data_IF_589683078497
#
_entry.id   IF_589683078497
#
_cell.length_a   1.000
_cell.length_b   1.000
_cell.length_c   1.000
_cell.angle_alpha   90.00
_cell.angle_beta   90.00
_cell.angle_gamma   90.00
#
_symmetry.space_group_name_H-M   'P 1'
#
loop_
_entity.id
_entity.type
_entity.pdbx_description
1 polymer ?
#
# COMPACT_ATOMS: atom_id res chain seq x y z
N UNK A 1 18.85 5.08 2.86
CA UNK A 1 18.26 5.55 1.71
C UNK A 1 16.85 5.84 1.53
N UNK A 2 15.56 5.90 1.25
CA UNK A 2 14.18 5.87 1.10
C UNK A 2 13.58 4.72 0.47
N UNK A 3 12.82 4.28 1.44
CA UNK A 3 12.31 3.12 1.29
C UNK A 3 10.87 3.17 1.58
N UNK A 4 9.47 2.77 0.73
CA UNK A 4 8.36 2.62 1.31
C UNK A 4 7.81 1.44 1.10
N UNK A 5 7.39 0.77 2.38
CA UNK A 5 6.26 -0.58 2.52
C UNK A 5 5.18 -0.62 2.43
N UNK A 6 4.02 -1.52 1.86
CA UNK A 6 2.91 -1.54 1.80
C UNK A 6 2.58 -2.38 2.66
N UNK A 7 1.68 -2.93 3.63
CA UNK A 7 0.94 -3.66 3.92
C UNK A 7 -0.46 -3.89 3.80
N UNK A 8 -0.55 -5.18 3.62
CA UNK A 8 -2.37 -5.33 2.54
C UNK A 8 -3.42 -5.63 4.25
N UNK A 9 -4.21 -5.48 4.18
CA UNK A 9 -5.57 -5.88 5.26
C UNK A 9 -4.58 -7.11 5.82
N UNK A 10 -4.83 -8.27 5.39
CA UNK A 10 -4.55 -9.67 5.92
C UNK A 10 -3.11 -9.53 6.96
N UNK A 11 -2.63 -8.90 6.21
CA UNK A 11 -1.01 -8.17 7.22
C UNK A 11 -0.92 -7.23 7.74
N UNK A 12 -1.99 -6.74 7.99
CA UNK A 12 -2.72 -5.86 9.52
C UNK A 12 -3.64 -6.13 10.39
N UNK A 13 -4.30 -7.71 9.98
CA UNK A 13 -5.83 -7.65 10.40
C UNK A 13 -6.14 -7.60 11.77
N UNK A 14 -4.92 -7.77 13.12
CA UNK A 14 -4.75 -8.26 13.90
C UNK A 14 -3.71 -7.31 14.70
N UNK A 15 -3.77 -7.05 15.81
CA UNK A 15 -2.78 -6.59 16.93
C UNK A 15 -1.06 -7.14 16.88
N UNK A 16 -1.49 -8.54 16.66
CA UNK A 16 -0.37 -9.45 16.37
C UNK A 16 0.73 -9.23 14.67
N UNK A 17 -0.20 -9.09 14.29
CA UNK A 17 -0.26 -8.65 12.67
C UNK A 17 0.65 -7.05 12.04
N UNK A 18 -0.03 -6.68 13.48
CA UNK A 18 0.16 -4.96 13.27
C UNK A 18 1.72 -4.93 14.17
N UNK A 19 1.83 -5.70 14.75
CA UNK A 19 3.24 -5.64 15.59
C UNK A 19 4.33 -6.25 14.73
N UNK A 20 4.05 -7.27 13.86
CA UNK A 20 4.79 -7.58 13.11
C UNK A 20 5.45 -6.95 11.78
N UNK A 21 4.51 -6.46 10.81
CA UNK A 21 4.67 -5.12 10.43
C UNK A 21 5.54 -4.03 10.91
N UNK A 22 5.21 -3.76 11.99
CA UNK A 22 5.81 -2.58 13.06
C UNK A 22 7.10 -3.02 13.14
N UNK A 23 7.68 -4.27 13.11
CA UNK A 23 9.11 -4.54 13.47
C UNK A 23 9.68 -4.77 12.30
N UNK A 24 8.88 -4.95 11.03
CA UNK A 24 9.44 -5.02 9.20
C UNK A 24 9.93 -3.41 9.39
N UNK A 25 9.18 -2.23 9.54
CA UNK A 25 9.19 -1.40 9.64
C UNK A 25 10.07 -0.75 10.08
N UNK A 26 10.39 -0.94 11.63
CA UNK A 26 11.36 -0.62 12.49
C UNK A 26 12.60 -1.47 12.27
N UNK A 27 12.77 -2.43 11.58
CA UNK A 27 14.12 -2.97 10.98
C UNK A 27 14.71 -2.34 9.80
N UNK A 28 13.78 -1.81 9.05
CA UNK A 28 14.47 -1.14 7.66
C UNK A 28 14.83 0.43 8.24
N UNK A 29 14.16 0.90 9.26
CA UNK A 29 14.55 2.04 9.48
C UNK A 29 16.06 1.88 10.63
N UNK A 30 16.33 0.99 11.56
CA UNK A 30 17.59 0.82 11.58
C UNK A 30 18.72 0.15 11.57
N UNK A 31 18.78 -0.30 9.43
CA UNK A 31 19.35 -0.49 8.82
C UNK A 31 19.84 0.59 7.91
N UNK A 32 19.34 2.14 8.49
CA UNK A 32 19.26 3.63 8.32
C UNK A 32 18.53 3.72 7.06
N UNK A 33 17.13 3.54 6.61
CA UNK A 33 16.26 3.95 5.47
C UNK A 33 15.40 4.82 6.45
N UNK A 34 15.24 5.70 5.70
CA UNK A 34 13.75 6.66 5.43
C UNK A 34 12.81 5.97 5.16
N UNK A 35 11.86 5.72 6.07
CA UNK A 35 10.41 4.68 6.08
C UNK A 35 9.14 5.37 5.69
N UNK A 36 8.67 5.07 4.83
CA UNK A 36 7.18 5.32 4.84
C UNK A 36 6.51 3.96 4.68
N UNK A 37 5.46 4.10 5.26
CA UNK A 37 4.53 2.70 5.04
C UNK A 37 2.72 3.61 4.95
N UNK A 38 2.29 2.51 3.98
CA UNK A 38 1.29 2.44 3.17
C UNK A 38 0.27 1.37 4.24
N UNK A 39 -0.56 1.33 5.00
CA UNK A 39 -1.72 0.41 5.38
C UNK A 39 -3.20 0.60 4.50
N UNK A 40 -3.56 -0.90 4.41
CA UNK A 40 -4.83 -0.64 4.04
C UNK A 40 -5.67 -0.70 5.27
N UNK A 41 -7.15 -0.91 5.38
CA UNK A 41 -8.07 -1.03 6.39
C UNK A 41 -7.30 -2.78 6.91
N UNK A 42 -7.76 -3.07 8.32
CA UNK A 42 -7.59 -4.32 8.71
C UNK A 42 -8.14 -5.52 8.00
N UNK A 43 -8.09 -6.56 7.81
CA UNK A 43 -8.76 -7.70 7.48
C UNK A 43 -10.15 -6.91 6.64
N UNK A 44 -11.34 -8.10 6.97
CA UNK A 44 -12.74 -7.69 6.38
C UNK A 44 -13.43 -6.08 6.85
N UNK A 45 -12.27 -5.12 7.48
CA UNK A 45 -12.78 -3.70 8.22
C UNK A 45 -13.98 -3.39 6.54
N UNK A 46 -13.61 -3.03 5.26
CA UNK A 46 -13.87 -2.54 4.14
C UNK A 46 -15.55 -3.26 4.39
N UNK A 47 -15.29 -4.34 4.16
CA UNK A 47 -16.62 -5.43 3.91
C UNK A 47 -17.86 -4.90 4.68
N UNK A 48 -17.21 -4.93 6.42
CA UNK A 48 -18.08 -4.68 7.16
C UNK A 48 -18.36 -2.84 7.36
N UNK A 49 -18.22 -2.11 6.73
CA UNK A 49 -18.40 -1.01 6.93
C UNK A 49 -19.62 -0.71 5.51
N UNK A 50 -19.43 -1.22 4.52
CA UNK A 50 -20.62 -1.69 3.48
C UNK A 50 -21.44 -2.23 3.78
N UNK A 51 -20.97 -3.38 4.36
CA UNK A 51 -22.55 -3.61 5.02
C UNK A 51 -23.39 -3.21 6.05
N UNK A 52 -22.40 -2.34 6.92
CA UNK A 52 -23.46 -1.07 8.26
C UNK A 52 -23.85 -0.19 6.85
N UNK A 53 -23.83 0.34 6.21
CA UNK A 53 -23.95 1.34 4.98
C UNK A 53 -25.13 0.56 4.35
N UNK A 54 -25.15 -0.57 3.57
CA UNK A 54 -26.38 -1.37 2.97
C UNK A 54 -27.72 -1.80 4.04
N UNK A 55 -27.53 -1.35 5.48
CA UNK A 55 -28.46 -1.65 6.41
C UNK A 55 -29.35 -0.41 6.47
N UNK A 56 -28.16 0.69 6.25
CA UNK A 56 -29.36 1.86 6.50
C UNK A 56 -29.69 2.45 5.00
N UNK A 57 -29.52 2.47 4.36
CA UNK A 57 -29.51 2.74 3.09
C UNK A 57 -29.31 1.71 1.87
N UNK A 58 -30.72 1.64 0.88
CA UNK A 58 -30.21 0.46 -0.10
C UNK A 58 -29.25 0.93 -1.36
N UNK A 59 -29.26 2.20 -1.44
CA UNK A 59 -28.43 2.48 -2.61
C UNK A 59 -27.55 4.18 -1.98
N UNK A 60 -26.60 3.93 -1.13
CA UNK A 60 -25.59 4.97 -0.47
C UNK A 60 -24.83 5.91 -1.17
N UNK A 61 -25.17 7.35 -1.65
CA UNK A 61 -24.44 8.03 -2.29
C UNK A 61 -22.51 7.71 -2.25
N UNK A 62 -22.35 7.57 -3.43
CA UNK A 62 -20.67 7.36 -3.75
C UNK A 62 -19.96 8.43 -2.44
N UNK A 63 -20.13 9.17 -2.21
CA UNK A 63 -19.45 10.23 -1.97
C UNK A 63 -19.39 10.42 -0.07
N UNK A 64 -20.68 9.66 0.64
CA UNK A 64 -20.55 9.03 1.83
C UNK A 64 -20.44 7.66 1.79
N UNK A 65 -19.74 7.11 1.07
CA UNK A 65 -19.24 5.64 1.35
C UNK A 65 -17.57 6.14 0.66
N UNK A 66 -17.11 6.78 -0.01
CA UNK A 66 -15.76 7.41 0.09
C UNK A 66 -15.34 7.84 1.77
N UNK A 67 -16.35 8.36 1.71
CA UNK A 67 -16.22 8.99 3.20
C UNK A 67 -15.89 7.85 4.23
N UNK A 68 -16.97 7.04 4.66
CA UNK A 68 -16.98 5.95 5.27
C UNK A 68 -15.70 5.00 5.08
N UNK A 69 -15.68 4.73 4.02
CA UNK A 69 -14.98 3.45 3.78
C UNK A 69 -13.38 4.24 3.59
N UNK A 70 -12.66 5.17 3.60
CA UNK A 70 -11.67 5.90 4.27
C UNK A 70 -11.45 5.67 5.92
N UNK A 71 -12.43 5.99 6.24
CA UNK A 71 -11.93 5.84 8.22
C UNK A 71 -11.23 4.16 8.19
N UNK A 72 -11.16 3.25 7.41
CA UNK A 72 -10.76 1.67 7.74
C UNK A 72 -9.25 1.75 8.08
N UNK A 73 -8.42 2.62 7.01
CA UNK A 73 -6.99 2.64 6.74
C UNK A 73 -6.58 3.80 7.85
N UNK A 74 -7.92 4.90 8.37
CA UNK A 74 -7.16 5.61 9.05
C UNK A 74 -6.89 4.90 10.68
N UNK A 75 -7.78 4.01 10.76
CA UNK A 75 -7.51 3.28 12.23
C UNK A 75 -6.10 2.51 12.44
N UNK A 76 -6.15 1.90 10.99
CA UNK A 76 -4.74 0.93 10.86
C UNK A 76 -3.38 1.90 10.93
N UNK A 77 -3.57 3.08 10.41
CA UNK A 77 -1.86 3.73 10.13
C UNK A 77 -2.06 4.36 11.59
N UNK A 78 -3.43 4.74 12.35
CA UNK A 78 -3.23 5.03 14.14
C UNK A 78 -2.53 4.22 14.77
N UNK A 79 -3.31 2.68 14.89
CA UNK A 79 -2.42 1.35 15.78
C UNK A 79 -1.35 0.84 14.93
N UNK A 80 -0.82 1.54 13.75
CA UNK A 80 0.51 1.08 13.46
C UNK A 80 1.80 2.04 14.11
N UNK A 81 1.19 3.29 14.15
CA UNK A 81 2.10 4.40 14.90
C UNK A 81 2.43 4.41 16.02
N UNK A 82 0.99 4.05 16.49
CA UNK A 82 1.28 3.85 18.47
C UNK A 82 1.81 2.59 18.65
N UNK A 83 2.01 1.25 17.97
CA UNK A 83 3.00 0.32 17.90
C UNK A 83 4.59 0.77 17.58
N UNK A 84 4.50 1.10 16.35
CA UNK A 84 6.34 2.01 16.65
C UNK A 84 6.38 2.71 17.55
N UNK A 85 5.68 3.72 18.21
CA UNK A 85 5.87 4.70 19.39
C UNK A 85 6.53 3.91 20.92
N UNK A 86 5.51 2.51 21.22
CA UNK A 86 5.47 2.12 21.94
C UNK A 86 6.87 0.94 21.54
N UNK A 87 7.73 0.67 20.90
CA UNK A 87 8.65 0.45 20.05
C UNK A 87 9.83 1.02 20.40
N UNK A 88 9.41 2.22 20.64
CA UNK A 88 10.51 3.50 21.08
C UNK A 88 10.79 4.49 19.66
N UNK A 89 10.54 3.74 18.39
CA UNK A 89 10.75 4.71 17.32
C UNK A 89 9.29 5.76 17.21
N UNK A 90 10.19 7.27 16.67
CA UNK A 90 9.25 8.45 16.76
C UNK A 90 8.25 7.90 15.11
N UNK A 91 7.28 8.12 15.28
CA UNK A 91 6.47 7.78 14.03
C UNK A 91 5.03 9.07 13.87
N UNK A 92 4.60 8.73 12.92
CA UNK A 92 3.42 10.16 12.34
C UNK A 92 2.41 9.23 12.02
N UNK A 93 1.15 9.02 11.81
CA UNK A 93 -0.02 8.70 11.25
C UNK A 93 -0.49 9.58 10.36
N UNK A 94 -0.24 9.94 8.80
CA UNK A 94 -0.96 10.53 8.35
C UNK A 94 -2.47 9.65 7.35
N UNK A 95 -3.49 10.74 6.93
CA UNK A 95 -4.34 10.48 6.00
C UNK A 95 -3.93 10.18 4.60
N UNK A 96 -4.37 9.65 3.58
CA UNK A 96 -4.17 10.49 2.58
C UNK A 96 -3.63 12.00 1.79
N UNK A 97 -4.76 12.55 2.06
CA UNK A 97 -4.54 13.71 2.29
C UNK A 97 -3.92 14.72 2.86
N UNK A 98 -3.27 14.42 4.01
CA UNK A 98 -2.18 15.03 4.96
C UNK A 98 -0.76 14.54 4.46
N UNK A 99 -0.90 13.30 3.31
CA UNK A 99 0.33 12.98 2.77
C UNK A 99 0.44 13.90 1.48
N UNK A 100 -0.78 14.37 1.14
CA UNK A 100 -0.66 15.30 -0.01
C UNK A 100 -1.22 14.57 -1.37
N UNK A 101 -1.93 13.28 -1.24
CA UNK A 101 -2.63 12.65 -2.53
C UNK A 101 -3.94 12.92 -2.82
N UNK A 102 -3.65 13.63 -4.12
CA UNK A 102 -4.43 14.64 -4.77
C UNK A 102 -4.96 13.68 -5.89
N UNK A 103 -6.42 13.66 -5.98
CA UNK A 103 -7.08 12.63 -6.96
C UNK A 103 -8.31 13.38 -7.80
N UNK A 104 -8.96 12.84 -8.98
CA UNK A 104 -10.05 12.92 -9.55
C UNK A 104 -11.22 13.08 -9.03
N UNK A 105 -11.85 13.63 -8.59
CA UNK A 105 -13.58 13.66 -8.42
C UNK A 105 -14.43 12.83 -8.64
N UNK A 106 -13.49 11.39 -8.93
CA UNK A 106 -14.41 9.97 -9.27
C UNK A 106 -14.62 9.47 -8.03
N UNK A 107 -15.66 9.57 -7.30
CA UNK A 107 -15.78 8.65 -5.99
C UNK A 107 -15.89 7.12 -6.69
N UNK A 108 -15.36 6.29 -5.44
CA UNK A 108 -15.00 5.16 -5.47
C UNK A 108 -14.23 4.35 -6.46
N UNK A 109 -13.52 5.32 -7.53
CA UNK A 109 -12.72 4.48 -8.48
C UNK A 109 -11.74 6.14 -8.73
N UNK A 110 -11.16 6.79 -7.97
CA UNK A 110 -10.21 7.30 -8.46
C UNK A 110 -9.22 7.72 -8.49
N UNK A 111 -8.74 8.66 -9.40
CA UNK A 111 -7.20 8.32 -9.92
C UNK A 111 -5.94 9.51 -9.19
N UNK A 112 -5.15 9.35 -8.71
CA UNK A 112 -4.23 9.90 -8.30
C UNK A 112 -3.42 11.13 -9.31
N UNK A 113 -3.72 12.25 -8.90
CA UNK A 113 -2.69 13.24 -10.13
C UNK A 113 -1.88 12.89 -9.90
N UNK A 114 -1.61 13.69 -8.24
CA UNK A 114 -0.50 14.30 -8.16
C UNK A 114 -0.14 13.87 -6.54
N UNK A 115 1.53 13.59 -6.23
CA UNK A 115 1.20 13.92 -4.54
C UNK A 115 2.05 15.04 -4.43
N UNK A 116 1.89 15.74 -3.28
CA UNK A 116 2.49 16.69 -2.54
C UNK A 116 3.31 16.21 -1.40
N UNK A 117 4.50 16.46 -1.55
CA UNK A 117 5.75 15.75 -1.02
C UNK A 117 6.07 16.52 0.13
N UNK A 118 5.68 17.67 0.82
CA UNK A 118 6.40 18.59 1.61
C UNK A 118 6.16 18.11 2.77
N UNK A 119 4.87 17.67 3.33
CA UNK A 119 4.57 17.05 4.55
C UNK A 119 5.89 15.80 4.75
N UNK A 120 5.51 15.27 4.14
CA UNK A 120 6.52 13.41 4.23
C UNK A 120 7.76 14.10 4.80
N UNK A 121 8.14 15.07 3.43
CA UNK A 121 9.46 14.89 3.10
C UNK A 121 9.77 15.58 5.48
N UNK A 122 9.27 16.46 5.61
CA UNK A 122 9.17 17.52 6.50
C UNK A 122 9.29 16.18 7.79
N UNK A 123 8.40 15.52 7.46
CA UNK A 123 8.38 14.57 9.24
C UNK A 123 9.36 13.41 8.87
N UNK A 124 9.89 13.17 7.33
CA UNK A 124 10.96 12.46 7.68
C UNK A 124 12.93 13.16 7.82
N UNK A 125 12.39 13.98 7.59
CA UNK A 125 13.62 14.88 8.13
C UNK A 125 13.93 15.34 9.60
N UNK A 126 12.35 15.17 10.57
CA UNK A 126 12.69 15.19 11.44
C UNK A 126 13.18 13.06 12.33
N UNK A 127 13.40 12.49 11.37
CA UNK A 127 13.73 11.38 11.95
C UNK A 127 12.05 10.23 11.93
N UNK A 128 11.41 10.59 11.63
CA UNK A 128 10.37 10.25 11.86
C UNK A 128 9.89 8.83 10.60
N UNK A 129 9.46 7.56 11.12
CA UNK A 129 8.29 6.73 10.32
C UNK A 129 7.57 7.08 10.17
N UNK A 130 6.61 7.65 8.86
CA UNK A 130 5.51 8.04 8.28
C UNK A 130 4.61 6.93 7.99
N UNK A 131 3.47 6.70 8.46
CA UNK A 131 2.67 5.66 8.40
C UNK A 131 1.22 6.36 7.60
N UNK A 132 1.11 6.07 6.34
CA UNK A 132 0.13 6.54 5.79
C UNK A 132 -0.90 6.06 5.33
N UNK A 133 -2.30 6.21 5.34
CA UNK A 133 -3.40 5.29 5.50
C UNK A 133 -3.42 5.32 3.49
N UNK A 134 -3.71 4.30 3.47
CA UNK A 134 -3.48 4.04 2.31
C UNK A 134 -5.20 4.10 1.48
N UNK A 135 -5.32 3.96 -0.45
CA UNK A 135 -6.57 3.73 -0.59
C UNK A 135 -7.58 5.16 -0.53
N UNK A 136 -6.61 6.36 -0.21
CA UNK A 136 -7.81 7.68 -0.23
C UNK A 136 -6.95 8.95 -0.62
N UNK A 137 -7.37 9.50 -1.09
CA UNK A 137 -7.05 11.11 -1.28
C UNK A 137 -7.83 11.79 -1.47
N UNK A 138 -7.85 12.88 -1.55
CA UNK A 138 -8.37 14.23 -1.62
C UNK A 138 -8.78 15.08 -3.48
N UNK A 139 -9.97 15.25 -3.54
CA UNK A 139 -9.90 15.50 -4.50
C UNK A 139 -9.60 17.53 -4.71
N UNK A 140 -9.71 18.12 -6.00
CA UNK A 140 -9.72 19.24 -6.20
C UNK A 140 -10.66 20.65 -5.55
N UNK A 141 -12.08 19.91 -5.16
CA UNK A 141 -13.44 20.08 -4.81
C UNK A 141 -12.75 20.03 -2.93
N UNK A 142 -12.13 19.23 -2.32
CA UNK A 142 -12.01 19.40 -1.15
C UNK A 142 -12.65 17.92 -0.50
N UNK A 143 -13.25 17.15 -1.62
CA UNK A 143 -13.59 15.85 -1.26
C UNK A 143 -13.26 14.30 -0.97
N UNK A 144 -13.19 13.83 0.32
CA UNK A 144 -12.78 12.66 -0.12
C UNK A 144 -13.12 11.60 -0.69
N UNK A 145 -11.67 10.84 -1.48
CA UNK A 145 -12.06 10.25 -2.58
C UNK A 145 -11.42 8.87 -2.50
N UNK A 146 -11.84 7.93 -2.63
CA UNK A 146 -11.15 5.97 -2.48
C UNK A 146 -10.58 5.53 -4.08
N UNK A 147 -9.61 5.10 -4.06
CA UNK A 147 -9.24 4.98 -5.32
C UNK A 147 -9.50 3.22 -6.37
N UNK A 148 -10.88 3.17 -5.25
CA UNK A 148 -10.73 2.01 -5.85
C UNK A 148 -10.00 0.34 -5.42
N UNK A 149 -10.39 -1.03 -6.27
CA UNK A 149 -9.43 -1.79 -5.91
C UNK A 149 -8.20 -1.64 -6.08
N UNK A 150 -6.94 -2.49 -5.45
CA UNK A 150 -5.63 -2.17 -5.75
C UNK A 150 -5.30 -0.87 -5.26
N UNK A 151 -6.02 -0.72 -4.66
CA UNK A 151 -6.22 1.46 -4.20
C UNK A 151 -4.80 1.72 -3.13
N UNK A 152 -4.63 0.88 -2.33
CA UNK A 152 -3.15 1.07 -1.37
C UNK A 152 -2.04 0.36 -1.82
N UNK A 153 -1.79 -0.52 -2.80
CA UNK A 153 -0.83 -0.21 -3.93
C UNK A 153 -0.42 0.44 -4.47
N UNK A 154 -1.68 1.11 -5.30
CA UNK A 154 -0.84 2.53 -6.10
C UNK A 154 -0.90 3.84 -5.13
N UNK A 155 -1.21 3.69 -4.02
CA UNK A 155 -0.89 4.74 -3.35
C UNK A 155 0.45 4.72 -2.81
N UNK A 156 0.53 3.37 -2.14
CA UNK A 156 2.57 3.10 -2.39
C UNK A 156 3.25 3.48 -3.16
N UNK A 157 2.95 3.04 -4.93
CA UNK A 157 3.69 3.01 -5.67
C UNK A 157 3.55 4.85 -6.24
N UNK A 158 2.61 5.68 -6.15
CA UNK A 158 2.14 6.57 -5.77
C UNK A 158 3.52 7.32 -5.06
N UNK A 159 3.51 7.62 -3.66
CA UNK A 159 4.28 7.78 -2.94
C UNK A 159 5.45 7.22 -3.44
N UNK A 160 6.33 6.22 -3.20
CA UNK A 160 7.33 6.41 -3.79
C UNK A 160 7.96 6.66 -4.79
N UNK A 161 7.16 6.75 -6.09
CA UNK A 161 7.46 7.30 -7.15
C UNK A 161 7.64 9.40 -7.20
N UNK A 162 7.09 9.87 -6.20
CA UNK A 162 6.93 11.18 -5.76
C UNK A 162 8.57 11.48 -4.87
N UNK A 163 8.26 10.73 -4.07
CA UNK A 163 9.80 10.65 -3.40
C UNK A 163 10.73 10.46 -3.94
N UNK A 164 11.03 9.63 -4.88
CA UNK A 164 12.16 9.08 -5.46
C UNK A 164 12.75 8.11 -4.69
N UNK A 165 11.74 7.43 -4.32
CA UNK A 165 12.26 6.17 -3.60
C UNK A 165 13.02 4.98 -4.06
N UNK A 166 14.39 4.73 -3.28
CA UNK A 166 14.91 3.63 -3.67
C UNK A 166 14.35 2.41 -4.40
N UNK A 167 13.12 1.83 -3.31
CA UNK A 167 12.43 0.71 -3.35
C UNK A 167 11.11 1.12 -3.20
N UNK A 168 10.53 0.31 -3.75
CA UNK A 168 8.48 -0.12 -2.77
C UNK A 168 8.96 -1.32 -2.53
N UNK A 169 8.36 -1.89 -1.05
CA UNK A 169 8.25 -3.08 -0.68
C UNK A 169 6.63 -3.43 -1.10
N UNK A 170 5.75 -4.75 -1.28
CA UNK A 170 4.49 -4.54 -0.74
C UNK A 170 4.36 -6.03 -0.09
N UNK A 171 3.72 -5.86 1.24
CA UNK A 171 4.23 -7.17 1.74
C UNK A 171 2.48 -7.77 2.08
N UNK A 172 2.30 -8.95 1.35
CA UNK A 172 1.18 -9.47 1.33
C UNK A 172 1.13 -11.15 2.00
N UNK A 173 0.11 -12.05 1.95
CA UNK A 173 0.38 -12.95 2.08
C UNK A 173 0.94 -14.22 1.59
N UNK A 174 1.67 -13.30 0.52
CA UNK A 174 2.48 -14.44 -0.96
C UNK A 174 3.75 -14.34 -0.06
N UNK A 175 4.66 -15.01 -0.40
CA UNK A 175 6.13 -14.97 -0.83
C UNK A 175 6.95 -13.98 -1.71
N UNK A 176 5.74 -13.96 -2.52
CA UNK A 176 6.36 -13.93 -3.88
C UNK A 176 5.40 -14.19 -4.88
N UNK A 177 5.53 -13.75 -6.86
CA UNK A 177 5.19 -13.90 -8.05
C UNK A 177 5.77 -15.42 -8.09
N UNK A 178 4.98 -16.55 -8.35
CA UNK A 178 4.83 -17.83 -8.77
C UNK A 178 4.66 -17.85 -10.36
N UNK A 179 5.36 -18.67 -11.29
CA UNK A 179 4.44 -19.13 -12.48
C UNK A 179 3.32 -19.71 -12.80
N UNK A 180 2.53 -20.03 -11.76
CA UNK A 180 1.50 -19.86 -11.48
C UNK A 180 0.78 -20.17 -10.11
N UNK A 181 -0.61 -19.90 -9.80
CA UNK A 181 -0.91 -20.35 -8.08
C UNK A 181 -0.52 -21.76 -7.57
N UNK A 182 0.29 -21.38 -6.75
CA UNK A 182 0.81 -22.68 -6.25
C UNK A 182 -0.02 -23.31 -5.55
N UNK A 183 -1.10 -22.57 -5.06
CA UNK A 183 -2.28 -23.45 -4.17
C UNK A 183 -2.91 -24.94 -5.27
N UNK A 184 -2.75 -24.40 -6.40
CA UNK A 184 -3.78 -25.00 -7.92
C UNK A 184 -2.47 -25.71 -8.39
N UNK A 185 -1.32 -25.49 -8.34
CA UNK A 185 -0.41 -26.33 -9.05
C UNK A 185 0.91 -26.22 -8.46
N UNK A 186 0.98 -27.71 -7.83
CA UNK A 186 2.30 -27.68 -6.80
C UNK A 186 3.81 -27.89 -6.96
N UNK A 187 4.11 -27.51 -8.54
CA UNK A 187 5.41 -27.46 -9.71
C UNK A 187 5.18 -26.02 -9.73
N UNK A 188 4.62 -25.05 -9.20
CA UNK A 188 4.82 -23.91 -9.53
C UNK A 188 6.13 -23.12 -9.37
N UNK A 189 6.91 -22.49 -9.53
CA UNK A 189 8.21 -22.09 -9.18
C UNK A 189 7.96 -20.40 -8.78
N UNK A 190 8.39 -20.15 -8.03
CA UNK A 190 8.53 -18.62 -7.20
C UNK A 190 9.65 -18.02 -8.16
N UNK A 191 9.52 -16.94 -8.70
CA UNK A 191 9.96 -15.94 -9.66
C UNK A 191 11.32 -15.30 -8.66
N UNK A 192 12.48 -15.14 -8.94
CA UNK A 192 13.43 -14.42 -8.03
C UNK A 192 13.57 -12.42 -8.86
N UNK A 193 12.77 -12.69 -10.11
CA UNK A 193 12.60 -11.50 -11.11
C UNK A 193 11.54 -11.74 -11.71
N UNK A 194 11.04 -10.74 -12.15
CA UNK A 194 9.74 -10.40 -13.85
C UNK A 194 9.56 -9.31 -14.06
N UNK A 195 10.12 -8.58 -15.46
CA UNK A 195 9.45 -7.87 -15.95
C UNK A 195 8.44 -7.00 -15.70
N UNK A 196 8.07 -5.73 -16.02
CA UNK A 196 6.83 -5.19 -15.45
C UNK A 196 6.08 -5.57 -16.58
N UNK A 197 6.50 -5.78 -18.00
CA UNK A 197 5.37 -6.32 -18.90
C UNK A 197 4.43 -7.34 -18.64
N UNK A 198 5.60 -8.16 -18.18
CA UNK A 198 5.45 -10.22 -17.71
C UNK A 198 4.26 -9.92 -16.72
N UNK A 199 4.81 -9.00 -15.65
CA UNK A 199 3.72 -8.90 -14.42
C UNK A 199 2.39 -8.43 -14.56
N UNK A 200 2.19 -7.10 -15.78
CA UNK A 200 1.01 -6.72 -16.36
C UNK A 200 0.19 -7.48 -16.74
N UNK A 201 0.89 -8.83 -17.83
CA UNK A 201 0.38 -9.99 -18.36
C UNK A 201 -0.51 -10.63 -17.28
N UNK A 202 0.47 -10.84 -16.68
CA UNK A 202 -0.50 -11.82 -15.47
C UNK A 202 -1.35 -11.24 -14.60
N UNK A 203 -1.06 -9.94 -14.28
CA UNK A 203 -2.25 -9.34 -13.21
C UNK A 203 -3.32 -9.40 -14.35
N UNK A 204 -3.77 -8.78 -15.40
CA UNK A 204 -4.83 -9.06 -16.35
C UNK A 204 -5.31 -10.35 -16.39
N UNK A 205 -4.31 -11.47 -16.41
CA UNK A 205 -4.83 -12.91 -16.36
C UNK A 205 -5.30 -13.32 -15.25
N UNK A 206 -5.51 -12.64 -14.27
CA UNK A 206 -6.01 -13.06 -12.48
C UNK A 206 -5.12 -13.36 -12.24
N UNK A 207 -4.29 -13.00 -12.17
CA UNK A 207 -3.19 -13.19 -10.65
C UNK A 207 -3.35 -11.92 -10.06
N UNK A 208 -3.65 -11.97 -8.87
CA UNK A 208 -4.37 -11.62 -7.90
C UNK A 208 -3.08 -11.46 -6.31
N UNK A 209 -1.64 -11.08 -7.32
CA UNK A 209 -0.61 -10.70 -6.13
C UNK A 209 -0.76 -9.17 -6.57
N UNK A 210 -0.71 -8.61 -7.50
CA UNK A 210 -0.67 -7.14 -7.65
C UNK A 210 -2.03 -6.63 -8.27
N UNK A 211 -2.20 -5.68 -8.28
CA UNK A 211 -3.18 -4.85 -9.19
C UNK A 211 -2.25 -4.11 -10.30
N UNK A 212 -2.81 -4.54 -11.33
CA UNK A 212 -2.23 -3.74 -13.13
C UNK A 212 -1.77 -2.45 -12.78
N UNK A 213 -2.97 -1.81 -11.98
CA UNK A 213 -2.79 -0.14 -11.89
C UNK A 213 -1.50 0.45 -11.17
N UNK A 214 -0.81 -0.47 -10.26
CA UNK A 214 0.24 -0.41 -9.58
C UNK A 214 1.71 -0.91 -10.28
N UNK A 215 1.37 -1.69 -10.89
CA UNK A 215 2.03 -2.00 -11.84
C UNK A 215 2.34 -1.45 -13.11
N UNK A 216 1.42 -0.75 -13.95
CA UNK A 216 1.69 0.26 -14.93
C UNK A 216 2.08 1.50 -14.28
N UNK A 217 1.85 2.03 -12.73
CA UNK A 217 2.35 3.38 -12.39
C UNK A 217 3.59 3.04 -12.26
N UNK A 218 4.26 2.03 -11.41
CA UNK A 218 5.31 1.40 -11.66
C UNK A 218 6.68 1.39 -12.20
N UNK A 219 6.00 1.04 -13.65
CA UNK A 219 6.59 1.08 -14.86
C UNK A 219 6.78 2.20 -15.28
N UNK A 220 5.64 3.61 -15.88
CA UNK A 220 5.69 4.88 -15.97
C UNK A 220 6.40 5.52 -15.05
N UNK A 221 7.05 5.34 -13.65
CA UNK A 221 8.17 5.96 -12.57
C UNK A 221 9.16 5.22 -12.53
N UNK A 222 9.60 3.79 -12.99
CA UNK A 222 10.74 3.16 -13.32
C UNK A 222 11.11 2.56 -11.39
N UNK A 223 9.43 2.54 -11.01
CA UNK A 223 9.82 2.48 -9.54
C UNK A 223 10.05 0.72 -9.26
N UNK A 224 11.16 0.43 -8.90
CA UNK A 224 11.66 -1.51 -8.45
C UNK A 224 10.29 -1.46 -7.28
N UNK A 225 9.24 -2.52 -7.80
CA UNK A 225 8.90 -3.04 -7.07
C UNK A 225 9.62 -4.73 -6.17
N UNK A 226 9.04 -4.49 -4.26
CA UNK A 226 9.47 -5.80 -4.24
C UNK A 226 8.19 -6.62 -3.49
N UNK A 227 7.40 -7.30 -4.20
CA UNK A 227 6.61 -8.61 -3.43
C UNK A 227 7.42 -9.26 -2.52
N UNK A 228 7.01 -9.36 -0.93
CA UNK A 228 7.27 -10.09 -0.23
C UNK A 228 6.22 -10.57 0.90
N UNK A 229 6.46 -11.34 1.48
CA UNK A 229 5.33 -12.05 2.96
C UNK A 229 5.38 -10.80 3.99
N UNK A 230 4.11 -10.54 4.55
CA UNK A 230 4.35 -9.89 6.35
C UNK A 230 4.58 -10.97 7.14
N UNK A 231 4.57 -12.50 6.75
CA UNK A 231 4.69 -13.49 7.87
C UNK A 231 6.04 -14.57 8.04
N UNK A 232 6.69 -14.00 6.58
CA UNK A 232 7.80 -14.59 6.92
C UNK A 232 9.63 -14.17 6.20
N UNK A 233 10.35 -14.27 6.59
CA UNK A 233 11.58 -13.68 6.17
C UNK A 233 12.02 -13.94 5.07
N UNK A 234 11.45 -14.46 3.86
CA UNK A 234 11.84 -15.35 2.71
C UNK A 234 12.13 -14.01 1.55
N UNK A 235 12.97 -14.30 1.30
CA UNK A 235 13.10 -13.69 0.20
C UNK A 235 11.79 -13.15 -1.01
N UNK A 236 12.07 -11.68 -1.56
CA UNK A 236 10.32 -11.53 -2.51
C UNK A 236 10.48 -11.89 -3.76
N UNK A 237 9.86 -11.34 -4.70
CA UNK A 237 10.05 -10.80 -5.94
C UNK A 237 10.57 -9.36 -6.50
N UNK A 238 11.27 -9.46 -7.29
CA UNK A 238 11.68 -8.01 -7.75
C UNK A 238 10.89 -7.79 -9.00
N UNK A 239 10.06 -6.66 -9.00
CA UNK A 239 9.38 -6.35 -10.34
C UNK A 239 9.89 -5.36 -11.13
N UNK A 240 10.65 -5.24 -12.41
CA UNK A 240 11.48 -4.04 -12.60
C UNK A 240 11.90 -4.34 -14.19
N UNK A 241 12.63 -3.24 -14.25
CA UNK A 241 12.65 -3.36 -16.19
C UNK A 241 13.68 -4.53 -16.43
N UNK A 242 13.90 -5.39 -17.51
CA UNK A 242 14.29 -6.65 -17.89
C UNK A 242 15.75 -6.34 -17.71
N UNK A 243 16.63 -7.04 -16.61
CA UNK A 243 17.88 -6.38 -16.73
C UNK A 243 18.38 -7.50 -18.61
N UNK A 244 18.99 -6.75 -19.32
CA UNK A 244 19.44 -7.33 -20.56
C UNK A 244 21.22 -8.17 -19.96
N UNK A 245 20.56 -9.38 -19.83
CA UNK A 245 22.08 -10.18 -19.49
C UNK A 245 23.41 -10.34 -20.40
#
# INVERSE_FOLDING_TARGET
MLTVQKFGGTSVADDVRIRRAAEIAARTYDDGDDVVVVVSAQGDTTDLLLEKAAKLCTAPGPRELDMLLSTGEQVSAALMAMCLEEMGYAAVSLTGWQAGVETTAVHGDARILRVDTERLLWELRRGRIVVVAGFQGLSANGEITTLGRGGSDTTAVALAAALQAHRCQIFTDVDGVYTADPRKFPEAQKLREIAYDEMLAMARSGAQVLHDRCVELAKEHGIVLEVRSAFTDADGTIIGEKREG
#
